data_IF_583187021163
#
_entry.id   IF_583187021163
#
_cell.length_a   1.000
_cell.length_b   1.000
_cell.length_c   1.000
_cell.angle_alpha   90.00
_cell.angle_beta   90.00
_cell.angle_gamma   90.00
#
_symmetry.space_group_name_H-M   'P 1'
#
loop_
_entity.id
_entity.type
_entity.pdbx_description
1 polymer ?
#
# COMPACT_ATOMS: atom_id res chain seq x y z
N UNK A 1 15.54 -15.78 1.59
CA UNK A 1 16.62 -15.99 2.10
C UNK A 1 16.86 -17.38 2.87
N UNK A 2 16.27 -17.79 3.77
CA UNK A 2 15.80 -18.95 4.31
C UNK A 2 16.00 -20.08 3.38
N UNK A 3 15.10 -19.89 2.69
CA UNK A 3 14.82 -21.19 1.86
C UNK A 3 15.70 -21.74 0.86
N UNK A 4 16.63 -20.99 0.88
CA UNK A 4 17.78 -21.44 -1.02
C UNK A 4 19.19 -21.95 0.01
N UNK A 5 19.08 -21.52 1.40
CA UNK A 5 20.06 -21.81 2.62
C UNK A 5 19.96 -23.32 2.94
N UNK A 6 18.82 -23.70 2.86
CA UNK A 6 18.08 -25.35 3.80
C UNK A 6 19.15 -26.69 3.05
N UNK A 7 19.56 -26.74 2.30
CA UNK A 7 20.76 -27.42 1.96
C UNK A 7 22.25 -27.41 1.79
N UNK A 8 22.37 -26.04 2.01
CA UNK A 8 24.04 -26.08 1.99
C UNK A 8 24.58 -26.79 3.65
N UNK A 9 26.13 -26.87 3.47
CA UNK A 9 26.95 -27.93 4.22
C UNK A 9 27.05 -26.71 5.29
N UNK A 10 27.26 -25.70 4.87
CA UNK A 10 27.09 -24.56 6.18
C UNK A 10 25.86 -24.50 6.84
N UNK A 11 24.90 -25.04 6.65
CA UNK A 11 23.38 -24.59 7.71
C UNK A 11 23.03 -25.81 8.26
N UNK A 12 24.00 -26.73 7.84
CA UNK A 12 24.23 -28.25 8.74
C UNK A 12 25.17 -27.71 9.73
N UNK A 13 25.84 -27.43 9.90
CA UNK A 13 26.90 -26.74 10.76
C UNK A 13 26.43 -25.50 11.66
N UNK A 14 25.87 -24.52 10.78
CA UNK A 14 25.14 -23.99 11.96
C UNK A 14 23.81 -24.40 12.88
N UNK A 15 23.21 -25.44 12.26
CA UNK A 15 21.84 -26.11 13.05
C UNK A 15 23.27 -26.74 13.79
N UNK A 16 24.00 -27.57 13.88
CA UNK A 16 24.74 -28.47 15.24
C UNK A 16 25.71 -27.40 15.62
N UNK A 17 25.99 -26.33 15.37
CA UNK A 17 26.08 -24.93 16.38
C UNK A 17 25.57 -24.33 17.44
N UNK A 18 24.05 -24.38 16.53
CA UNK A 18 22.50 -23.85 17.65
C UNK A 18 22.73 -25.39 18.57
N UNK A 19 22.63 -26.56 18.43
CA UNK A 19 22.24 -27.72 19.17
C UNK A 19 23.42 -27.63 20.19
N UNK A 20 24.54 -27.70 19.81
CA UNK A 20 25.37 -27.50 20.85
C UNK A 20 25.80 -26.13 22.06
N UNK A 21 25.18 -24.98 21.29
CA UNK A 21 24.45 -23.93 22.27
C UNK A 21 23.65 -24.09 23.38
N UNK A 22 22.46 -24.61 22.75
CA UNK A 22 21.31 -25.14 23.57
C UNK A 22 21.84 -26.06 24.51
N UNK A 23 22.50 -27.06 24.58
CA UNK A 23 23.01 -28.24 25.13
C UNK A 23 24.31 -27.51 26.49
N UNK A 24 24.92 -27.05 26.23
CA UNK A 24 25.64 -26.05 26.99
C UNK A 24 24.95 -25.23 28.14
N UNK A 25 23.60 -24.37 27.32
CA UNK A 25 22.53 -23.72 28.16
C UNK A 25 21.98 -24.28 29.44
N UNK A 26 21.54 -25.34 28.72
CA UNK A 26 20.64 -26.36 29.51
C UNK A 26 21.78 -26.77 30.55
N UNK A 27 22.82 -27.46 30.50
CA UNK A 27 23.78 -28.06 31.14
C UNK A 27 24.22 -26.69 32.54
N UNK A 28 24.19 -25.47 31.64
CA UNK A 28 24.35 -24.11 32.86
C UNK A 28 23.30 -24.10 33.74
N UNK A 29 21.78 -24.63 33.34
CA UNK A 29 20.81 -24.30 33.90
C UNK A 29 20.39 -24.94 35.06
N UNK A 30 21.39 -26.39 34.71
CA UNK A 30 20.72 -27.65 35.42
C UNK A 30 20.37 -27.40 37.10
N UNK A 31 19.63 -27.59 37.60
CA UNK A 31 19.67 -27.23 39.17
C UNK A 31 20.31 -28.45 39.91
N UNK A 32 21.15 -28.28 40.99
CA UNK A 32 22.39 -28.55 41.68
C UNK A 32 21.55 -28.01 42.87
N UNK A 33 21.48 -29.31 43.79
CA UNK A 33 21.41 -29.29 45.68
C UNK A 33 22.23 -28.82 46.53
N UNK A 34 23.38 -28.69 45.69
CA UNK A 34 24.58 -27.93 47.03
C UNK A 34 25.27 -26.95 45.40
N UNK A 35 25.72 -25.85 45.44
CA UNK A 35 26.04 -24.56 44.53
C UNK A 35 27.13 -24.33 45.44
N UNK A 36 28.29 -24.44 45.15
CA UNK A 36 29.73 -24.15 45.66
C UNK A 36 30.25 -23.66 44.82
N UNK A 37 31.62 -22.85 44.99
CA UNK A 37 32.44 -22.04 44.17
C UNK A 37 33.23 -22.96 43.13
N UNK A 38 33.21 -23.96 42.99
CA UNK A 38 33.49 -25.02 42.19
C UNK A 38 31.99 -25.19 40.45
N UNK A 39 31.23 -24.99 41.32
CA UNK A 39 29.67 -25.26 40.56
C UNK A 39 29.40 -24.14 39.81
N UNK A 40 30.17 -23.09 40.28
CA UNK A 40 29.88 -21.34 39.51
C UNK A 40 30.60 -20.98 38.83
N UNK A 41 31.98 -21.53 38.91
CA UNK A 41 33.14 -21.47 38.33
C UNK A 41 32.62 -22.36 36.64
N UNK A 42 32.37 -23.70 36.92
CA UNK A 42 31.57 -24.35 35.99
C UNK A 42 30.94 -23.88 34.84
N UNK A 43 29.70 -23.39 35.58
CA UNK A 43 28.59 -22.66 35.13
C UNK A 43 29.06 -21.35 34.02
N UNK A 44 30.13 -20.62 34.65
CA UNK A 44 30.81 -19.18 34.09
C UNK A 44 31.30 -19.81 32.66
N UNK A 45 32.01 -21.14 32.99
CA UNK A 45 32.64 -21.49 31.88
C UNK A 45 31.60 -21.93 30.57
N UNK A 46 30.44 -22.56 30.96
CA UNK A 46 29.74 -23.12 30.27
C UNK A 46 28.57 -21.94 29.31
N UNK A 47 28.14 -20.98 30.37
CA UNK A 47 28.22 -19.59 29.44
C UNK A 47 28.99 -18.85 28.58
N UNK A 48 29.96 -18.71 28.87
CA UNK A 48 31.22 -18.16 27.78
C UNK A 48 31.34 -18.97 26.63
N UNK A 49 30.85 -20.43 27.05
CA UNK A 49 30.87 -21.56 25.49
C UNK A 49 29.79 -21.61 24.87
N UNK A 50 28.42 -21.19 25.48
CA UNK A 50 27.43 -20.29 24.94
C UNK A 50 27.23 -19.08 24.06
N UNK A 51 29.00 -18.45 24.69
CA UNK A 51 28.33 -16.89 23.96
C UNK A 51 29.55 -16.66 22.76
N UNK A 52 30.44 -17.77 22.94
CA UNK A 52 31.56 -17.99 22.10
C UNK A 52 31.14 -18.71 20.65
N UNK A 53 30.10 -19.87 20.50
CA UNK A 53 29.21 -20.35 19.66
C UNK A 53 28.02 -19.67 19.33
N UNK A 54 27.71 -18.91 20.07
CA UNK A 54 26.98 -17.96 19.38
C UNK A 54 27.42 -16.79 18.48
N UNK A 55 28.63 -16.23 18.84
CA UNK A 55 29.39 -15.23 18.18
C UNK A 55 29.61 -15.79 16.95
N UNK A 56 30.09 -16.99 16.80
CA UNK A 56 30.58 -17.92 15.57
C UNK A 56 29.25 -18.02 14.86
N UNK A 57 28.38 -18.51 15.21
CA UNK A 57 26.85 -18.97 14.33
C UNK A 57 26.59 -17.21 13.80
N UNK A 58 26.89 -16.28 14.43
CA UNK A 58 26.41 -15.02 13.84
C UNK A 58 27.23 -14.69 12.66
N UNK A 59 28.97 -15.10 12.67
CA UNK A 59 29.85 -14.67 11.65
C UNK A 59 29.38 -15.61 10.53
N UNK A 60 29.28 -16.96 10.88
CA UNK A 60 28.81 -17.87 9.44
C UNK A 60 27.64 -17.34 9.16
N UNK A 61 26.31 -16.90 9.72
CA UNK A 61 25.72 -16.56 9.14
C UNK A 61 25.54 -15.44 8.33
N UNK A 62 26.52 -14.08 8.64
CA UNK A 62 26.79 -13.02 8.16
C UNK A 62 27.39 -13.23 6.68
N UNK A 63 28.33 -14.10 6.79
CA UNK A 63 28.96 -14.65 5.72
C UNK A 63 27.89 -15.23 4.53
N UNK A 64 27.69 -15.88 5.15
CA UNK A 64 26.26 -16.50 3.86
C UNK A 64 25.32 -15.75 3.28
N UNK A 65 25.14 -14.49 4.49
CA UNK A 65 24.41 -13.33 3.71
C UNK A 65 25.22 -12.34 2.46
N UNK A 66 26.44 -12.61 2.87
CA UNK A 66 27.12 -11.14 1.97
C UNK A 66 26.95 -12.16 0.79
N UNK A 67 28.04 -13.48 0.85
CA UNK A 67 27.91 -14.73 -0.45
C UNK A 67 26.34 -14.62 -1.30
N UNK A 68 25.27 -14.60 -0.53
CA UNK A 68 24.07 -14.58 -1.38
C UNK A 68 23.67 -13.36 -1.93
N UNK A 69 23.76 -12.31 -1.36
CA UNK A 69 23.91 -10.67 -2.22
C UNK A 69 24.97 -10.91 -3.01
N UNK A 70 25.86 -11.11 -2.95
CA UNK A 70 26.81 -11.29 -4.37
C UNK A 70 26.78 -12.34 -5.53
N UNK A 71 26.47 -13.31 -5.18
CA UNK A 71 25.73 -14.06 -5.99
C UNK A 71 24.53 -14.19 -6.63
N UNK A 72 23.68 -12.99 -6.46
CA UNK A 72 22.40 -12.88 -6.83
C UNK A 72 22.31 -11.62 -7.96
N UNK A 73 21.31 -12.10 -9.03
CA UNK A 73 21.36 -11.07 -10.11
C UNK A 73 20.48 -10.26 -10.02
N UNK A 74 19.11 -10.69 -8.98
CA UNK A 74 18.55 -9.18 -8.61
C UNK A 74 17.84 -9.76 -7.25
N UNK A 75 17.98 -8.18 -6.43
CA UNK A 75 17.99 -7.78 -4.60
C UNK A 75 16.14 -7.33 -5.06
N UNK A 76 15.49 -7.83 -4.52
CA UNK A 76 13.90 -6.79 -4.14
C UNK A 76 13.95 -6.80 -2.85
N UNK A 77 13.63 -5.60 -2.13
CA UNK A 77 13.27 -4.77 -1.12
C UNK A 77 12.74 -3.47 -0.61
N UNK A 78 12.29 -3.16 0.18
CA UNK A 78 11.36 -1.70 0.35
C UNK A 78 13.23 -1.03 0.74
N UNK A 79 13.34 0.13 0.39
CA UNK A 79 14.42 1.06 0.26
C UNK A 79 15.24 1.27 1.65
N UNK A 80 14.19 1.37 2.61
CA UNK A 80 15.07 1.31 3.90
C UNK A 80 15.78 -0.53 4.38
N UNK A 81 14.60 -0.90 3.84
CA UNK A 81 15.04 -2.45 3.81
C UNK A 81 16.48 -2.57 2.99
N UNK A 82 16.95 -2.29 2.08
CA UNK A 82 17.86 -2.68 1.11
C UNK A 82 19.07 -1.99 2.01
N UNK A 83 18.78 -0.43 2.13
CA UNK A 83 19.55 0.54 3.27
C UNK A 83 20.74 -0.43 3.85
N UNK A 84 19.25 -0.99 5.31
CA UNK A 84 19.38 -1.46 5.96
C UNK A 84 20.47 -2.96 6.15
N UNK A 85 20.60 -3.61 5.11
CA UNK A 85 21.56 -4.88 4.42
C UNK A 85 22.41 -4.73 4.57
N UNK A 86 22.89 -3.80 4.62
CA UNK A 86 24.54 -3.49 4.56
C UNK A 86 25.25 -3.89 3.36
N UNK A 87 24.27 -3.74 1.98
CA UNK A 87 25.23 -4.04 0.95
C UNK A 87 25.71 -2.54 -0.01
N UNK A 88 25.58 -1.62 0.95
CA UNK A 88 26.27 -0.64 0.02
C UNK A 88 27.89 -0.75 -0.25
N UNK A 89 28.48 -1.73 -0.37
CA UNK A 89 29.95 -2.41 -1.09
C UNK A 89 29.21 -2.75 -2.67
N UNK A 90 28.30 -3.15 -2.50
CA UNK A 90 27.83 -3.73 -4.15
C UNK A 90 27.63 -2.62 -4.89
N UNK A 91 27.49 -3.63 -6.58
CA UNK A 91 27.34 -1.99 -7.68
C UNK A 91 26.29 -2.83 -8.12
N UNK A 92 25.58 -2.38 -8.74
CA UNK A 92 24.47 -2.85 -9.65
C UNK A 92 24.65 -2.04 -11.30
N UNK A 93 24.08 -2.37 -11.81
CA UNK A 93 23.91 -2.07 -13.08
C UNK A 93 22.21 -1.31 -13.42
N UNK A 94 21.31 -1.77 -12.72
CA UNK A 94 20.03 -0.94 -12.52
C UNK A 94 19.65 -0.95 -11.74
N UNK A 95 19.11 -0.27 -10.83
CA UNK A 95 18.10 0.08 -9.86
C UNK A 95 16.32 0.67 -10.34
N UNK A 96 15.25 -0.27 -10.08
CA UNK A 96 14.06 0.03 -10.66
C UNK A 96 13.57 0.05 -8.90
N UNK A 97 13.24 1.36 -9.15
CA UNK A 97 12.04 1.98 -7.74
C UNK A 97 10.43 2.02 -8.35
N UNK A 98 9.61 1.25 -7.94
CA UNK A 98 8.62 0.72 -8.00
C UNK A 98 7.80 1.85 -7.06
N UNK A 99 6.43 2.04 -7.28
CA UNK A 99 5.82 3.02 -6.41
C UNK A 99 6.61 4.10 -6.31
N UNK A 100 7.27 4.90 -7.55
CA UNK A 100 7.83 5.98 -6.92
C UNK A 100 7.43 6.79 -7.00
N UNK A 101 5.88 6.99 -6.67
CA UNK A 101 4.91 8.09 -6.96
C UNK A 101 4.49 8.50 -5.08
N UNK A 102 5.11 7.13 -4.47
CA UNK A 102 4.54 7.34 -2.90
C UNK A 102 6.15 7.51 -2.30
N UNK A 103 7.23 7.51 -3.21
CA UNK A 103 8.53 7.52 -2.17
C UNK A 103 8.97 8.90 -2.17
N UNK A 104 9.48 9.48 -0.30
CA UNK A 104 9.44 10.62 -0.54
C UNK A 104 11.46 10.60 -0.99
N UNK A 105 11.64 12.04 -1.33
CA UNK A 105 13.14 12.01 -1.75
C UNK A 105 14.35 11.75 -0.91
N UNK A 106 14.44 11.84 0.62
CA UNK A 106 15.45 11.37 1.12
C UNK A 106 15.60 9.90 0.88
N UNK A 107 14.40 9.41 1.29
CA UNK A 107 14.38 7.93 0.83
C UNK A 107 14.93 7.34 -0.02
N UNK A 108 14.82 7.65 -1.31
CA UNK A 108 15.40 7.65 -2.60
C UNK A 108 16.84 7.73 -2.48
N UNK A 109 17.27 8.87 -1.83
CA UNK A 109 18.52 9.10 -2.06
C UNK A 109 19.25 7.75 -1.26
N UNK A 110 19.22 6.78 -0.30
CA UNK A 110 19.65 6.19 0.46
C UNK A 110 19.99 5.30 -0.72
N UNK A 111 19.46 4.91 -1.66
CA UNK A 111 19.57 3.43 -2.17
C UNK A 111 20.06 3.95 -3.79
N UNK A 112 20.29 4.77 -4.54
CA UNK A 112 20.12 5.54 -5.56
C UNK A 112 22.07 5.36 -6.05
N UNK A 113 23.09 5.58 -4.58
CA UNK A 113 24.52 5.52 -5.15
C UNK A 113 24.65 3.89 -5.20
N UNK A 114 23.58 2.88 -5.09
CA UNK A 114 23.79 1.62 -5.42
C UNK A 114 23.78 1.11 -6.62
N UNK A 115 23.42 1.88 -7.90
CA UNK A 115 23.30 1.96 -9.19
C UNK A 115 23.72 2.70 -10.15
N UNK A 116 23.94 2.33 -11.02
CA UNK A 116 25.02 3.82 -12.57
C UNK A 116 23.48 4.17 -13.30
N UNK A 117 22.35 3.07 -13.15
CA UNK A 117 21.16 3.64 -14.00
C UNK A 117 19.97 3.50 -12.92
N UNK A 118 19.20 4.76 -12.58
CA UNK A 118 17.93 4.31 -12.16
C UNK A 118 16.47 4.71 -13.06
N UNK A 119 16.45 3.56 -13.13
CA UNK A 119 14.23 3.56 -13.39
C UNK A 119 13.29 3.85 -12.09
N UNK A 120 12.56 4.92 -12.39
CA UNK A 120 11.84 5.22 -11.42
C UNK A 120 10.02 4.78 -12.34
N UNK A 121 9.74 3.69 -11.51
CA UNK A 121 7.97 3.12 -12.11
C UNK A 121 7.17 4.11 -11.22
N UNK A 122 5.75 4.21 -11.38
CA UNK A 122 5.13 4.82 -10.59
C UNK A 122 3.87 5.86 -11.56
N UNK A 123 3.12 6.24 -10.66
CA UNK A 123 2.01 7.23 -11.06
C UNK A 123 1.88 8.89 -10.49
N UNK A 124 2.08 9.76 -10.83
CA UNK A 124 2.41 11.00 -9.89
C UNK A 124 0.78 11.79 -9.88
N UNK A 125 -0.23 11.32 -10.74
CA UNK A 125 -1.70 11.35 -10.56
C UNK A 125 -2.48 10.67 -9.37
N UNK A 126 -1.71 9.65 -9.02
CA UNK A 126 -2.07 8.39 -7.87
C UNK A 126 -1.25 8.97 -6.61
N UNK A 127 -1.50 8.26 -4.77
CA UNK A 127 -1.53 8.76 -4.00
C UNK A 127 0.25 9.55 -3.70
N UNK A 128 0.31 10.55 -3.15
CA UNK A 128 1.94 11.03 -3.10
C UNK A 128 1.98 10.06 -1.69
N UNK A 129 3.51 10.54 -1.29
CA UNK A 129 3.79 9.91 0.09
C UNK A 129 3.16 10.37 1.23
N UNK A 130 2.78 9.40 2.44
CA UNK A 130 2.47 9.72 3.06
C UNK A 130 3.48 10.25 4.19
N UNK A 131 3.43 11.89 4.72
CA UNK A 131 3.41 12.70 5.83
C UNK A 131 2.90 12.69 6.90
N UNK A 132 3.54 12.57 8.14
CA UNK A 132 2.71 12.63 9.50
C UNK A 132 2.89 14.22 9.55
N UNK A 133 3.66 14.78 9.53
CA UNK A 133 3.62 16.19 10.09
C UNK A 133 3.48 17.08 9.36
N UNK A 134 2.30 17.89 9.61
CA UNK A 134 1.98 19.09 8.44
C UNK A 134 2.93 19.93 8.54
N UNK A 135 4.32 20.21 9.35
CA UNK A 135 4.91 21.21 8.52
C UNK A 135 6.07 21.19 7.98
N UNK A 136 6.44 19.14 8.22
CA UNK A 136 7.04 18.98 6.95
C UNK A 136 6.43 18.99 5.50
N UNK A 137 5.30 19.07 5.59
CA UNK A 137 4.47 18.48 4.18
C UNK A 137 4.49 20.21 3.98
N UNK A 138 4.17 21.47 4.62
CA UNK A 138 4.44 22.56 3.95
C UNK A 138 5.91 23.10 3.58
N UNK A 139 6.57 22.36 3.94
CA UNK A 139 8.17 22.40 3.51
C UNK A 139 8.49 21.60 2.24
N UNK A 140 8.07 20.77 1.91
CA UNK A 140 7.48 20.17 0.26
C UNK A 140 8.30 18.48 0.45
N UNK A 141 7.94 18.07 1.50
CA UNK A 141 8.39 16.69 2.09
C UNK A 141 7.69 15.55 1.40
N UNK A 142 6.14 16.16 1.14
CA UNK A 142 5.22 15.36 0.44
C UNK A 142 5.47 14.94 -1.10
N UNK A 143 6.12 15.76 -1.31
CA UNK A 143 6.83 15.82 -2.72
C UNK A 143 7.51 14.22 -3.49
N UNK A 144 7.21 13.49 -4.29
CA UNK A 144 8.01 12.24 -4.27
C UNK A 144 8.87 12.76 -5.09
N UNK A 145 9.63 11.59 -5.27
CA UNK A 145 11.08 11.62 -6.26
C UNK A 145 10.47 11.10 -7.60
N UNK A 146 9.45 10.86 -7.69
CA UNK A 146 9.12 11.15 -8.99
C UNK A 146 8.38 11.86 -9.46
N UNK A 147 8.25 12.97 -8.99
CA UNK A 147 7.50 14.44 -9.41
C UNK A 147 8.70 15.06 -9.65
N UNK A 148 9.63 15.01 -8.51
CA UNK A 148 11.04 15.91 -8.42
C UNK A 148 11.41 15.53 -9.97
N UNK A 149 11.62 14.23 -10.64
CA UNK A 149 12.17 13.50 -11.57
C UNK A 149 11.51 14.12 -12.67
N UNK A 150 10.34 13.65 -12.88
CA UNK A 150 9.62 14.28 -14.02
C UNK A 150 10.21 16.22 -14.23
N UNK A 151 10.01 16.91 -13.42
CA UNK A 151 10.57 18.47 -13.87
C UNK A 151 11.71 18.53 -14.30
N UNK A 152 12.50 17.63 -14.25
CA UNK A 152 13.90 17.90 -14.35
C UNK A 152 15.09 16.75 -14.88
N UNK A 153 14.04 16.06 -16.04
CA UNK A 153 14.09 14.75 -17.01
C UNK A 153 13.26 15.11 -18.25
N UNK A 154 13.53 15.07 -19.46
CA UNK A 154 13.16 14.76 -20.66
C UNK A 154 12.77 13.33 -20.96
N UNK A 155 13.59 12.45 -20.14
CA UNK A 155 13.10 10.83 -20.65
C UNK A 155 11.87 10.17 -19.64
N UNK A 156 10.82 10.43 -20.37
CA UNK A 156 9.59 10.13 -19.77
C UNK A 156 9.05 9.42 -20.68
N UNK A 157 8.51 8.14 -20.03
CA UNK A 157 7.33 6.94 -21.21
C UNK A 157 6.23 6.83 -20.09
N UNK A 158 5.17 7.34 -20.89
CA UNK A 158 4.00 7.05 -20.03
C UNK A 158 3.14 4.90 -20.91
N UNK A 159 3.37 4.34 -19.48
CA UNK A 159 2.26 3.18 -19.92
C UNK A 159 1.05 3.15 -20.48
N UNK A 160 0.94 3.61 -22.19
CA UNK A 160 -0.52 4.19 -22.27
C UNK A 160 -1.82 3.44 -22.29
N UNK A 161 -1.37 1.71 -22.28
CA UNK A 161 -2.45 0.62 -22.54
C UNK A 161 -2.72 0.30 -21.02
N UNK A 162 -3.84 0.05 -20.43
CA UNK A 162 -4.22 -0.08 -19.11
C UNK A 162 -5.02 -1.45 -19.56
N UNK A 163 -5.02 -2.48 -18.47
CA UNK A 163 -5.56 -4.04 -19.16
C UNK A 163 -6.43 -4.31 -17.66
N UNK A 164 -7.13 -3.49 -17.07
CA UNK A 164 -7.80 -3.49 -15.60
C UNK A 164 -9.12 -3.59 -16.03
N UNK A 165 -9.70 -2.13 -16.09
CA UNK A 165 -11.15 -1.53 -16.24
C UNK A 165 -11.74 -1.81 -17.34
N UNK A 166 -12.92 -1.72 -17.52
CA UNK A 166 -14.21 -1.29 -18.67
C UNK A 166 -13.64 0.45 -19.18
N UNK A 167 -13.71 0.38 -20.49
CA UNK A 167 -13.44 1.28 -21.36
C UNK A 167 -13.53 2.98 -20.49
N UNK A 168 -15.51 2.48 -19.53
CA UNK A 168 -16.12 3.70 -19.35
C UNK A 168 -15.42 4.13 -18.25
N UNK A 169 -14.93 3.21 -17.10
CA UNK A 169 -14.70 3.52 -16.03
C UNK A 169 -12.98 4.42 -16.44
N UNK A 170 -12.49 3.47 -17.00
CA UNK A 170 -11.34 4.73 -17.14
C UNK A 170 -10.99 5.95 -18.00
N UNK A 171 -12.14 6.34 -18.97
CA UNK A 171 -11.98 6.78 -19.90
C UNK A 171 -12.47 8.62 -18.56
N UNK A 172 -12.86 8.50 -17.73
CA UNK A 172 -12.94 10.05 -16.59
C UNK A 172 -11.47 10.18 -16.30
N UNK A 173 -10.90 9.26 -15.84
CA UNK A 173 -9.65 9.10 -15.21
C UNK A 173 -8.48 9.54 -16.58
N UNK A 174 -8.81 8.79 -17.81
CA UNK A 174 -7.81 9.41 -18.84
C UNK A 174 -7.66 10.60 -19.76
N UNK A 175 -9.23 10.95 -19.46
CA UNK A 175 -9.89 12.67 -19.87
C UNK A 175 -9.22 12.95 -18.85
N UNK A 176 -9.37 13.00 -18.01
CA UNK A 176 -8.81 14.96 -16.94
C UNK A 176 -7.48 14.35 -16.37
N UNK A 177 -7.07 13.13 -15.92
CA UNK A 177 -5.32 12.71 -15.72
C UNK A 177 -4.30 12.87 -16.47
N UNK A 178 -4.48 11.90 -17.97
CA UNK A 178 -3.74 11.49 -18.56
C UNK A 178 -3.74 11.61 -20.24
N UNK A 179 -4.72 13.11 -20.38
CA UNK A 179 -4.76 13.96 -21.63
C UNK A 179 -5.50 13.03 -22.66
N UNK A 180 -6.56 12.22 -22.17
CA UNK A 180 -7.03 10.95 -23.30
C UNK A 180 -5.97 9.98 -23.80
N UNK A 181 -4.05 10.37 -22.70
CA UNK A 181 -3.62 8.61 -23.60
C UNK A 181 -3.43 7.71 -22.94
N UNK A 182 -3.99 7.25 -21.94
CA UNK A 182 -4.67 5.85 -21.68
C UNK A 182 -5.74 5.38 -22.30
N UNK A 183 -5.40 3.93 -22.97
CA UNK A 183 -5.78 3.98 -23.87
C UNK A 183 -6.61 2.39 -23.05
N UNK A 184 -7.63 1.95 -23.85
CA UNK A 184 -8.14 -0.01 -23.43
C UNK A 184 -7.90 -0.30 -24.56
N UNK A 185 -7.64 -1.98 -24.53
CA UNK A 185 -8.06 -2.59 -25.27
C UNK A 185 -9.35 -3.29 -25.68
N UNK A 186 -9.42 -3.80 -27.09
CA UNK A 186 -10.62 -4.26 -27.50
C UNK A 186 -11.35 -4.99 -26.88
N UNK A 187 -11.01 -6.04 -25.54
CA UNK A 187 -11.48 -7.06 -24.58
C UNK A 187 -11.99 -6.22 -23.93
N UNK A 188 -11.55 -5.05 -23.50
CA UNK A 188 -12.12 -4.50 -22.48
C UNK A 188 -12.92 -3.30 -22.86
N UNK A 189 -13.83 -2.78 -24.01
CA UNK A 189 -14.60 -2.09 -24.44
C UNK A 189 -16.07 -2.64 -23.77
N UNK A 190 -16.85 -1.68 -23.66
CA UNK A 190 -17.96 -1.29 -23.55
C UNK A 190 -19.14 -2.44 -24.01
N UNK A 191 -19.50 -2.81 -23.13
CA UNK A 191 -20.94 -4.17 -23.07
C UNK A 191 -22.47 -3.60 -22.61
N UNK A 192 -22.69 -2.68 -21.71
CA UNK A 192 -23.12 -2.11 -20.97
C UNK A 192 -23.23 -0.87 -20.21
N UNK A 193 -23.55 -0.45 -18.96
CA UNK A 193 -23.43 0.29 -17.92
C UNK A 193 -22.28 -0.42 -16.95
N UNK A 194 -20.70 0.13 -17.19
CA UNK A 194 -20.20 -0.44 -16.56
C UNK A 194 -20.01 0.86 -15.39
N UNK A 195 -20.14 2.23 -14.80
CA UNK A 195 -20.27 3.00 -14.42
C UNK A 195 -21.01 3.91 -14.20
N UNK A 196 -21.66 4.39 -12.92
CA UNK A 196 -23.24 4.25 -12.45
C UNK A 196 -22.84 5.67 -11.35
N UNK A 197 -23.30 6.82 -11.57
CA UNK A 197 -23.26 7.53 -10.33
C UNK A 197 -24.53 7.75 -9.43
N UNK A 198 -24.84 7.34 -8.38
CA UNK A 198 -26.30 7.48 -7.35
C UNK A 198 -26.11 8.98 -6.38
N UNK A 199 -27.18 9.77 -7.06
CA UNK A 199 -27.36 11.29 -6.77
C UNK A 199 -28.09 10.81 -5.38
N UNK A 200 -27.53 11.35 -4.07
CA UNK A 200 -28.27 11.55 -3.34
C UNK A 200 -29.13 13.38 -2.87
N UNK A 201 -28.80 13.52 -3.67
CA UNK A 201 -29.43 15.63 -3.91
C UNK A 201 -30.69 15.36 -3.19
N UNK A 202 -31.44 16.07 -2.56
CA UNK A 202 -32.78 16.15 -1.81
C UNK A 202 -33.11 14.69 -1.22
N UNK A 203 -32.11 14.15 -0.81
CA UNK A 203 -32.75 13.00 -0.33
C UNK A 203 -32.83 13.36 1.61
N UNK A 204 -32.60 14.06 1.80
CA UNK A 204 -31.97 14.53 3.20
C UNK A 204 -30.99 13.41 4.13
N UNK A 205 -30.40 12.44 3.47
CA UNK A 205 -29.22 11.98 3.89
C UNK A 205 -27.46 12.99 3.80
N UNK A 206 -27.85 13.35 5.30
CA UNK A 206 -26.80 14.12 5.64
C UNK A 206 -25.73 13.67 6.15
N UNK A 207 -24.39 14.13 6.24
CA UNK A 207 -23.36 13.60 6.73
C UNK A 207 -22.93 14.13 8.01
N UNK A 208 -22.50 13.25 8.83
CA UNK A 208 -22.64 12.87 10.89
C UNK A 208 -21.31 12.82 11.10
N UNK A 209 -20.90 12.84 12.17
CA UNK A 209 -19.71 12.53 12.77
C UNK A 209 -19.72 11.20 13.59
N UNK A 210 -19.34 10.16 12.93
CA UNK A 210 -19.24 8.84 13.41
C UNK A 210 -19.07 9.11 14.94
N UNK A 211 -19.33 7.68 15.48
CA UNK A 211 -19.37 7.29 17.00
C UNK A 211 -18.15 8.13 17.57
N UNK A 212 -16.94 7.92 16.97
CA UNK A 212 -15.94 8.65 17.70
C UNK A 212 -15.44 9.83 17.56
N UNK A 213 -16.29 10.84 16.93
CA UNK A 213 -16.27 12.28 16.81
C UNK A 213 -15.24 12.26 15.57
N UNK A 214 -14.16 11.53 15.12
CA UNK A 214 -12.98 12.21 14.92
C UNK A 214 -13.23 12.06 13.02
N UNK A 215 -13.86 11.41 12.41
CA UNK A 215 -14.49 11.24 11.18
C UNK A 215 -15.65 11.41 10.46
N UNK A 216 -16.28 12.23 9.29
CA UNK A 216 -17.57 11.74 8.88
C UNK A 216 -18.17 10.40 8.63
N UNK A 217 -19.72 10.27 8.48
CA UNK A 217 -20.07 9.25 7.90
C UNK A 217 -21.16 9.37 7.27
N UNK A 218 -21.75 8.83 6.57
CA UNK A 218 -23.41 8.80 5.73
C UNK A 218 -24.14 7.67 5.91
N UNK A 219 -25.16 7.89 7.05
CA UNK A 219 -26.13 6.50 6.96
C UNK A 219 -26.66 6.20 6.34
N UNK A 220 -27.45 7.16 5.38
CA UNK A 220 -28.19 7.38 4.20
C UNK A 220 -27.14 6.51 2.57
N UNK A 221 -26.43 7.22 2.88
CA UNK A 221 -25.41 6.42 1.42
C UNK A 221 -25.16 4.84 2.04
N UNK A 222 -24.92 4.28 3.23
CA UNK A 222 -24.80 2.84 3.63
C UNK A 222 -25.72 2.20 3.01
N UNK A 223 -27.20 2.38 3.23
CA UNK A 223 -28.73 2.47 3.42
C UNK A 223 -28.85 1.91 1.62
N UNK A 224 -28.25 2.88 0.78
CA UNK A 224 -28.25 2.72 -0.78
C UNK A 224 -27.42 1.25 -0.77
N UNK A 225 -26.20 1.26 -0.54
CA UNK A 225 -25.08 0.22 -0.29
C UNK A 225 -25.80 -1.03 -0.43
N UNK A 226 -26.56 -0.83 1.04
CA UNK A 226 -27.29 -2.21 1.25
C UNK A 226 -28.38 -2.97 0.06
N UNK A 227 -29.30 -1.54 -0.69
CA UNK A 227 -29.95 -1.52 -1.65
C UNK A 227 -29.37 -2.05 -2.92
N UNK A 228 -28.45 -1.98 -3.26
CA UNK A 228 -28.11 -1.84 -4.63
C UNK A 228 -27.03 -3.03 -4.34
N UNK A 229 -26.60 -4.10 -3.57
CA UNK A 229 -26.15 -4.97 -3.47
C UNK A 229 -27.08 -6.22 -4.01
N UNK A 230 -28.51 -6.12 -3.25
CA UNK A 230 -29.37 -6.91 -3.78
C UNK A 230 -30.32 -6.85 -5.22
N UNK A 231 -30.42 -5.32 -5.67
CA UNK A 231 -30.88 -5.03 -6.64
C UNK A 231 -29.62 -5.22 -7.90
N UNK A 232 -28.61 -5.15 -7.71
CA UNK A 232 -27.60 -5.36 -9.17
C UNK A 232 -27.16 -6.90 -9.06
N UNK A 233 -27.20 -7.67 -7.36
CA UNK A 233 -27.30 -9.09 -7.97
C UNK A 233 -25.62 -9.11 -7.84
N UNK A 234 -25.02 -8.52 -7.01
CA UNK A 234 -23.38 -8.21 -6.84
C UNK A 234 -22.74 -9.59 -5.93
N UNK A 235 -21.83 -9.77 -5.99
CA UNK A 235 -21.38 -10.96 -5.76
C UNK A 235 -20.30 -10.38 -4.45
N UNK A 236 -20.60 -10.66 -3.26
CA UNK A 236 -20.06 -10.32 -2.36
C UNK A 236 -18.66 -10.30 -2.33
N UNK A 237 -17.59 -11.30 -2.65
CA UNK A 237 -16.78 -12.04 -2.38
C UNK A 237 -16.18 -11.07 -3.47
N UNK A 238 -16.69 -10.56 -4.79
CA UNK A 238 -15.93 -9.88 -5.58
C UNK A 238 -16.32 -8.57 -5.94
N UNK A 239 -16.57 -8.14 -4.72
CA UNK A 239 -17.16 -6.31 -4.85
C UNK A 239 -16.20 -6.00 -3.40
N UNK A 240 -15.90 -4.45 -3.49
CA UNK A 240 -15.73 -3.91 -2.40
C UNK A 240 -16.11 -2.86 -2.22
N UNK A 241 -16.58 -2.11 -0.58
CA UNK A 241 -17.16 -1.18 -0.50
C UNK A 241 -15.53 -0.03 -0.38
N UNK A 242 -15.49 1.34 -1.06
CA UNK A 242 -14.25 1.67 -0.50
C UNK A 242 -14.70 3.62 -0.15
N UNK A 243 -14.06 4.21 1.14
CA UNK A 243 -15.10 5.46 1.29
C UNK A 243 -13.67 6.49 1.70
N UNK A 244 -13.68 7.77 1.44
CA UNK A 244 -12.45 8.68 1.99
C UNK A 244 -12.17 8.79 3.33
N UNK A 245 -13.59 8.30 4.33
CA UNK A 245 -13.48 8.77 5.19
C UNK A 245 -13.66 7.44 6.28
N UNK A 246 -12.93 7.27 7.19
CA UNK A 246 -12.57 6.31 8.28
C UNK A 246 -14.08 6.21 8.97
N UNK A 247 -14.80 7.40 9.42
CA UNK A 247 -15.73 6.93 10.13
C UNK A 247 -17.51 6.14 9.02
N UNK A 248 -17.06 7.02 7.85
CA UNK A 248 -17.59 5.40 6.97
C UNK A 248 -17.63 4.15 7.06
N UNK A 249 -16.02 4.15 6.87
CA UNK A 249 -15.93 2.75 6.77
C UNK A 249 -15.67 1.81 8.08
N UNK A 250 -15.59 2.45 9.05
CA UNK A 250 -16.30 2.06 10.81
C UNK A 250 -17.45 1.03 10.50
N UNK A 251 -18.66 2.52 10.16
CA UNK A 251 -20.24 1.90 9.98
C UNK A 251 -20.13 1.21 8.91
N UNK A 252 -19.95 0.90 8.28
CA UNK A 252 -19.77 0.39 7.01
C UNK A 252 -19.69 -1.10 7.32
N UNK A 253 -18.66 -1.38 7.88
CA UNK A 253 -18.21 -3.01 8.59
C UNK A 253 -19.25 -3.39 9.42
N UNK A 254 -20.24 -2.64 10.15
CA UNK A 254 -20.97 -2.72 11.15
C UNK A 254 -22.58 -3.65 10.13
N UNK A 255 -22.40 -2.66 9.38
CA UNK A 255 -24.19 -3.19 8.38
C UNK A 255 -23.55 -3.79 7.15
N UNK A 256 -22.58 -3.91 6.58
CA UNK A 256 -22.56 -4.64 5.52
C UNK A 256 -22.11 -6.19 5.54
N UNK A 257 -22.97 -6.94 4.96
CA UNK A 257 -22.53 -8.28 4.53
C UNK A 257 -21.33 -8.81 4.72
N UNK A 258 -20.77 -9.60 5.72
CA UNK A 258 -19.66 -10.25 4.77
C UNK A 258 -19.61 -11.28 3.86
N UNK A 259 -18.40 -11.26 2.74
CA UNK A 259 -17.31 -11.57 2.74
C UNK A 259 -16.74 -9.79 2.15
N UNK A 260 -17.45 -8.53 1.90
CA UNK A 260 -17.22 -7.63 1.25
C UNK A 260 -16.08 -7.03 1.73
N UNK A 261 -15.02 -6.76 1.03
CA UNK A 261 -13.68 -5.77 1.54
C UNK A 261 -14.44 -4.67 1.75
N UNK A 262 -14.87 -4.03 3.40
CA UNK A 262 -14.72 -2.28 3.30
C UNK A 262 -12.92 -2.22 3.86
N UNK A 263 -12.79 -0.96 3.12
CA UNK A 263 -11.29 0.02 3.29
C UNK A 263 -11.74 0.98 2.82
N UNK A 264 -10.70 2.04 3.25
CA UNK A 264 -10.41 3.56 2.83
C UNK A 264 -9.83 3.33 1.55
N UNK A 265 -9.71 4.48 0.73
CA UNK A 265 -9.21 4.46 -0.79
C UNK A 265 -7.68 3.94 -0.59
N UNK A 266 -7.09 4.70 0.79
CA UNK A 266 -5.64 4.42 0.77
C UNK A 266 -5.00 3.29 1.13
N UNK A 267 -6.05 2.18 2.04
CA UNK A 267 -5.90 0.89 2.40
C UNK A 267 -6.26 0.38 1.37
N UNK A 268 -7.10 0.62 0.28
CA UNK A 268 -7.22 0.24 -1.05
C UNK A 268 -6.09 0.42 -2.17
N UNK A 269 -5.46 0.74 -2.00
CA UNK A 269 -4.31 0.88 -3.25
C UNK A 269 -3.61 -0.32 -3.73
N UNK A 270 -3.12 -0.14 -4.38
CA UNK A 270 -2.50 -1.62 -5.64
C UNK A 270 -3.86 -3.08 -5.46
N UNK A 271 -4.93 -2.91 -5.18
CA UNK A 271 -5.76 -3.68 -4.74
C UNK A 271 -6.68 -3.64 -5.87
N UNK A 272 -7.60 -4.28 -6.62
CA UNK A 272 -8.45 -4.24 -7.47
C UNK A 272 -10.20 -4.37 -7.04
N UNK A 273 -10.90 -4.64 -7.81
CA UNK A 273 -12.38 -5.90 -7.37
C UNK A 273 -12.94 -5.45 -8.51
N UNK A 274 -13.81 -6.52 -8.81
CA UNK A 274 -14.60 -6.52 -9.97
C UNK A 274 -15.59 -5.40 -9.77
N UNK A 275 -16.31 -5.63 -8.64
CA UNK A 275 -17.22 -4.23 -8.72
C UNK A 275 -16.46 -3.43 -7.53
N UNK A 276 -16.89 -2.45 -7.64
CA UNK A 276 -16.25 -1.32 -6.42
C UNK A 276 -17.41 0.14 -6.01
N UNK A 277 -18.26 -0.02 -4.59
CA UNK A 277 -19.12 0.90 -4.36
C UNK A 277 -18.20 2.26 -3.74
N UNK A 278 -18.16 3.11 -4.29
CA UNK A 278 -17.63 4.42 -3.83
C UNK A 278 -18.73 5.63 -2.99
N UNK A 279 -17.73 5.14 -1.85
CA UNK A 279 -19.32 6.26 -1.09
C UNK A 279 -18.21 7.56 -0.61
N UNK A 280 -19.08 9.08 -1.22
CA UNK A 280 -18.20 10.28 -1.01
C UNK A 280 -18.76 10.80 0.33
N UNK A 281 -19.76 10.52 1.09
CA UNK A 281 -19.84 10.55 2.10
C UNK A 281 -20.54 12.17 2.03
N UNK A 282 -20.25 13.30 1.76
CA UNK A 282 -20.39 14.49 1.90
C UNK A 282 -21.86 15.00 1.56
N UNK A 283 -22.74 15.92 2.30
CA UNK A 283 -23.59 16.27 1.91
C UNK A 283 -23.74 17.07 3.27
N UNK A 284 -23.83 18.28 2.71
CA UNK A 284 -23.73 19.34 3.88
C UNK A 284 -24.00 21.04 2.47
N UNK A 285 -25.04 21.90 3.50
CA UNK A 285 -25.59 22.91 2.87
C UNK A 285 -24.35 24.23 2.35
N UNK A 286 -23.09 23.93 2.66
CA UNK A 286 -21.90 25.18 2.71
C UNK A 286 -21.15 24.45 1.63
N UNK A 287 -21.44 23.48 0.59
CA UNK A 287 -20.81 23.11 -0.14
C UNK A 287 -19.35 22.80 -0.09
N UNK A 288 -18.88 22.39 1.24
CA UNK A 288 -17.60 21.85 1.69
C UNK A 288 -17.39 20.50 1.79
N UNK A 289 -16.73 20.32 0.72
CA UNK A 289 -16.01 19.13 -0.13
C UNK A 289 -15.02 17.89 0.59
N UNK A 290 -14.98 18.94 1.74
CA UNK A 290 -13.68 18.34 2.61
C UNK A 290 -12.22 17.45 2.10
N UNK A 291 -12.19 16.58 2.37
CA UNK A 291 -10.82 15.04 1.66
C UNK A 291 -10.98 14.96 0.40
N UNK A 292 -12.59 15.24 -0.01
CA UNK A 292 -12.21 15.01 -1.40
C UNK A 292 -11.77 16.07 -2.78
N UNK A 293 -11.26 16.86 -1.73
CA UNK A 293 -9.94 17.71 -2.41
C UNK A 293 -8.62 17.33 -3.00
N UNK A 294 -8.60 16.13 -2.33
CA UNK A 294 -7.67 15.42 -2.91
C UNK A 294 -7.77 14.22 -3.96
N UNK A 295 -8.26 15.15 -5.38
CA UNK A 295 -8.45 14.35 -6.89
C UNK A 295 -7.46 13.25 -7.03
N UNK A 296 -6.43 13.24 -6.72
CA UNK A 296 -5.23 12.10 -7.00
C UNK A 296 -5.62 10.72 -5.93
N UNK A 297 -6.55 10.62 -4.72
CA UNK A 297 -7.32 10.07 -4.02
C UNK A 297 -8.46 9.63 -4.98
N UNK A 298 -8.99 10.16 -5.28
CA UNK A 298 -10.77 9.95 -6.15
C UNK A 298 -9.74 9.42 -7.30
N UNK A 299 -9.21 9.73 -8.33
CA UNK A 299 -8.52 9.12 -9.63
C UNK A 299 -8.14 7.42 -8.97
N UNK A 300 -7.69 7.17 -7.64
CA UNK A 300 -6.97 5.96 -7.08
C UNK A 300 -8.49 5.65 -6.46
N UNK A 301 -9.55 5.94 -6.29
CA UNK A 301 -10.66 5.15 -5.86
C UNK A 301 -11.42 4.75 -7.63
N UNK A 302 -11.38 5.98 -8.22
CA UNK A 302 -12.33 5.79 -9.83
C UNK A 302 -11.53 4.44 -10.34
N UNK A 303 -10.19 4.20 -10.11
CA UNK A 303 -9.29 3.20 -11.01
C UNK A 303 -9.37 1.82 -10.38
N UNK A 304 -10.08 1.57 -8.48
CA UNK A 304 -10.25 0.22 -8.31
C UNK A 304 -10.83 -0.75 -9.43
N UNK A 305 -12.33 -0.08 -10.06
CA UNK A 305 -12.95 -1.26 -10.63
C UNK A 305 -12.77 -1.80 -11.90
N UNK A 306 -13.03 -3.62 -12.06
CA UNK A 306 -12.51 -3.84 -13.09
C UNK A 306 -14.23 -4.09 -14.26
N UNK A 307 -15.22 -4.28 -13.36
CA UNK A 307 -16.15 -4.53 -14.29
C UNK A 307 -17.22 -3.01 -14.20
N UNK A 308 -17.86 -2.95 -12.54
CA UNK A 308 -18.79 -2.60 -12.33
C UNK A 308 -18.24 -1.27 -11.24
N UNK A 309 -18.37 0.42 -11.62
CA UNK A 309 -18.05 1.22 -10.61
C UNK A 309 -19.39 1.77 -10.25
N UNK A 310 -19.60 1.90 -8.96
CA UNK A 310 -20.80 3.00 -8.28
C UNK A 310 -20.54 4.07 -7.43
N UNK A 311 -20.88 5.05 -7.71
CA UNK A 311 -20.47 6.17 -7.05
C UNK A 311 -21.71 6.58 -6.15
N UNK A 312 -21.57 7.02 -4.94
CA UNK A 312 -23.00 7.25 -4.34
C UNK A 312 -22.33 8.50 -3.68
N UNK A 313 -23.30 10.00 -3.82
CA UNK A 313 -22.91 11.25 -3.43
C UNK A 313 -23.86 11.97 -3.64
N UNK A 314 -23.28 13.20 -2.77
CA UNK A 314 -24.28 14.26 -3.05
C UNK A 314 -24.15 15.43 -3.95
N UNK A 315 -25.05 15.29 -5.45
CA UNK A 315 -24.70 16.37 -6.29
C UNK A 315 -24.94 17.79 -6.06
N UNK A 316 -25.58 17.99 -5.09
CA UNK A 316 -25.69 19.57 -4.85
C UNK A 316 -24.56 19.82 -3.73
N UNK A 317 -24.31 19.27 -3.14
CA UNK A 317 -22.79 19.67 -2.05
C UNK A 317 -21.38 19.56 -3.38
N UNK A 318 -20.88 18.72 -4.05
CA UNK A 318 -19.96 18.56 -5.14
C UNK A 318 -19.62 19.24 -6.30
N UNK A 319 -21.05 19.83 -7.26
CA UNK A 319 -21.06 20.02 -7.94
C UNK A 319 -20.57 21.35 -8.06
N UNK A 320 -20.07 22.30 -7.06
CA UNK A 320 -19.52 23.44 -7.06
C UNK A 320 -18.17 23.45 -7.67
N UNK A 321 -17.38 22.51 -7.14
CA UNK A 321 -16.19 21.77 -7.85
C UNK A 321 -15.88 21.22 -9.40
N UNK A 322 -14.94 22.35 -9.39
CA UNK A 322 -14.62 21.72 -11.00
C UNK A 322 -14.20 20.26 -11.25
N UNK A 323 -13.75 19.61 -10.42
CA UNK A 323 -13.61 18.08 -10.58
C UNK A 323 -14.71 17.19 -10.89
N UNK A 324 -15.58 17.60 -9.30
CA UNK A 324 -16.84 16.82 -9.46
C UNK A 324 -17.84 17.51 -10.77
N UNK A 325 -17.81 18.63 -11.20
CA UNK A 325 -18.74 19.36 -11.95
C UNK A 325 -18.52 18.17 -13.55
N UNK A 326 -17.31 18.59 -13.55
CA UNK A 326 -16.57 17.22 -14.84
C UNK A 326 -16.93 16.07 -14.94
N UNK A 327 -16.47 15.49 -13.62
CA UNK A 327 -17.35 14.14 -13.05
C UNK A 327 -18.89 13.33 -13.56
N UNK A 328 -19.39 14.71 -13.12
CA UNK A 328 -20.81 14.82 -13.17
C UNK A 328 -21.43 14.57 -14.33
N UNK A 329 -20.62 15.46 -15.36
CA UNK A 329 -20.97 15.81 -17.00
C UNK A 329 -20.60 14.68 -17.74
N UNK A 330 -19.10 14.02 -17.06
CA UNK A 330 -18.88 12.43 -17.68
C UNK A 330 -19.77 11.53 -17.49
N UNK A 331 -20.64 11.66 -16.56
CA UNK A 331 -21.74 10.50 -16.31
C UNK A 331 -22.85 10.73 -16.65
N UNK A 332 -23.36 11.86 -17.49
CA UNK A 332 -24.34 12.20 -18.14
C UNK A 332 -24.16 11.58 -19.28
#
# INVERSE_FOLDING_TARGET
PEGRLANSKQQKEIKQLKQRAEEFRRMALKYKRSFGKAEREQRQLLFKEVKNLRSEIKKLQAYNEEKLFEEAQVIAGTPIGVYDAGINHLQFATLVLDEAGQCIEPLAWCIFPLADKIVLAGDHWQLPPTVLSMEATKLGLNVSILETAIQHTAIIHLLNTQYRMKEAIAGFSSCYFYNNQLLSPAQLANTGTHITFIDTAGSGYNEEHGANGSSLQNPGELNIVIKLLQTEELDAASTAFISPYSGQVAAAKEMLPKPIRISTIDSFQGQEKENIILSLVRSNDDGDIGFLKDYRRMNVALTRAKEKLFVIGDSATIAADAFYHAFLTYME
#
